data_IF_462936051022
#
_entry.id   IF_462936051022
#
_cell.length_a   1.000
_cell.length_b   1.000
_cell.length_c   1.000
_cell.angle_alpha   90.00
_cell.angle_beta   90.00
_cell.angle_gamma   90.00
#
_symmetry.space_group_name_H-M   'P 1'
#
loop_
_entity.id
_entity.type
_entity.pdbx_description
1 polymer ?
#
# COMPACT_ATOMS: atom_id res chain seq x y z
N UNK A 1 -29.63 1.18 11.25
CA UNK A 1 -31.10 0.84 10.97
C UNK A 1 -31.30 -0.45 10.32
N UNK A 2 -30.84 -0.60 8.99
CA UNK A 2 -30.52 -1.33 7.86
C UNK A 2 -30.61 -2.57 8.04
N UNK A 3 -29.66 -2.86 8.70
CA UNK A 3 -29.38 -4.27 9.41
C UNK A 3 -30.43 -4.79 10.43
N UNK A 4 -30.90 -3.96 11.17
CA UNK A 4 -32.13 -4.51 11.95
C UNK A 4 -33.42 -4.91 11.00
N UNK A 5 -33.66 -4.38 9.77
CA UNK A 5 -34.62 -4.23 8.87
C UNK A 5 -34.77 -6.02 8.57
N UNK A 6 -33.67 -6.58 8.22
CA UNK A 6 -33.80 -7.36 7.60
C UNK A 6 -33.34 -8.98 8.56
N UNK A 7 -33.96 -8.69 9.12
CA UNK A 7 -34.01 -9.88 10.54
C UNK A 7 -32.99 -10.57 10.31
N UNK A 8 -31.47 -9.91 9.78
CA UNK A 8 -30.34 -11.19 9.67
C UNK A 8 -29.43 -10.79 11.25
N UNK A 9 -28.44 -11.96 11.64
CA UNK A 9 -27.26 -12.11 12.70
C UNK A 9 -26.91 -10.75 12.08
N UNK A 10 -26.34 -10.33 13.14
CA UNK A 10 -24.93 -9.01 12.64
C UNK A 10 -24.08 -10.05 13.14
N UNK A 11 -23.52 -9.96 11.78
CA UNK A 11 -22.62 -10.90 11.07
C UNK A 11 -21.25 -9.77 10.85
N UNK A 12 -20.16 -10.14 10.83
CA UNK A 12 -19.34 -8.91 10.89
C UNK A 12 -18.96 -9.05 8.73
N UNK A 13 -19.50 -9.94 8.14
CA UNK A 13 -19.75 -9.08 6.91
C UNK A 13 -20.68 -8.14 6.56
N UNK A 14 -21.78 -8.15 7.47
CA UNK A 14 -22.57 -7.18 7.04
C UNK A 14 -22.22 -5.90 7.80
N UNK A 15 -21.79 -5.86 8.95
CA UNK A 15 -21.05 -4.86 9.84
C UNK A 15 -20.12 -4.19 8.60
N UNK A 16 -19.38 -4.93 8.49
CA UNK A 16 -18.26 -4.29 6.77
C UNK A 16 -19.21 -3.48 5.60
N UNK A 17 -20.16 -4.31 4.85
CA UNK A 17 -20.96 -3.97 3.96
C UNK A 17 -21.62 -2.48 4.60
N UNK A 18 -22.28 -2.52 5.74
CA UNK A 18 -22.59 -1.39 6.44
C UNK A 18 -21.71 -0.28 6.30
N UNK A 19 -20.53 -0.66 6.79
CA UNK A 19 -19.31 0.42 7.01
C UNK A 19 -19.03 1.28 5.58
N UNK A 20 -19.10 0.20 5.00
CA UNK A 20 -18.50 0.39 3.71
C UNK A 20 -19.08 1.44 2.71
N UNK A 21 -20.87 1.31 2.76
CA UNK A 21 -21.77 1.71 1.92
C UNK A 21 -21.79 3.42 2.86
N UNK A 22 -21.34 3.46 4.11
CA UNK A 22 -21.36 5.06 4.79
C UNK A 22 -20.18 5.42 4.43
N UNK A 23 -18.91 4.84 3.56
CA UNK A 23 -17.67 5.30 3.31
C UNK A 23 -16.68 5.46 4.44
N UNK A 24 -16.95 4.87 5.26
CA UNK A 24 -16.14 4.74 7.24
C UNK A 24 -14.87 3.75 7.08
N UNK A 25 -14.94 2.68 5.96
CA UNK A 25 -14.07 1.76 5.88
C UNK A 25 -13.31 1.97 4.53
N UNK A 26 -11.80 2.48 4.56
CA UNK A 26 -10.96 1.93 4.04
C UNK A 26 -11.00 0.63 2.93
N UNK A 27 -10.32 0.77 1.62
CA UNK A 27 -10.78 -0.40 1.39
C UNK A 27 -9.04 -1.27 1.38
N UNK A 28 -8.84 -2.32 1.33
CA UNK A 28 -7.93 -2.91 1.47
C UNK A 28 -7.28 -3.53 -0.13
N UNK A 29 -6.51 -3.01 -0.98
CA UNK A 29 -6.07 -3.30 -1.92
C UNK A 29 -6.23 -5.02 -2.25
N UNK A 30 -6.87 -5.75 -2.87
CA UNK A 30 -7.10 -7.02 -3.42
C UNK A 30 -5.62 -7.89 -3.76
N UNK A 31 -5.73 -8.73 -2.50
CA UNK A 31 -3.84 -9.71 -2.85
C UNK A 31 -4.11 -10.15 -3.73
N UNK A 32 -4.96 -11.05 -4.51
CA UNK A 32 -4.65 -11.64 -5.82
C UNK A 32 -4.90 -10.61 -7.03
N UNK A 33 -5.19 -9.83 -6.83
CA UNK A 33 -5.18 -8.78 -8.23
C UNK A 33 -3.54 -7.95 -8.07
N UNK A 34 -2.95 -8.06 -6.73
CA UNK A 34 -1.76 -7.46 -6.31
C UNK A 34 -0.61 -8.16 -7.13
N UNK A 35 -0.86 -9.12 -6.90
CA UNK A 35 -0.52 -10.96 -7.18
C UNK A 35 -0.01 -11.22 -8.96
N UNK A 36 -1.45 -11.08 -9.66
CA UNK A 36 -1.40 -10.78 -11.09
C UNK A 36 -0.40 -9.59 -11.08
N UNK A 37 -0.16 -8.64 -10.91
CA UNK A 37 0.42 -7.36 -11.53
C UNK A 37 2.05 -7.57 -11.00
N UNK A 38 1.86 -7.75 -9.93
CA UNK A 38 3.75 -8.11 -9.29
C UNK A 38 4.07 -9.17 -10.25
N UNK A 39 3.43 -10.70 -10.20
CA UNK A 39 4.16 -11.77 -11.18
C UNK A 39 4.21 -11.11 -12.60
N UNK A 40 3.40 -10.35 -13.48
CA UNK A 40 3.77 -10.17 -14.31
C UNK A 40 4.60 -9.26 -14.64
N UNK A 41 5.07 -8.29 -14.20
CA UNK A 41 6.41 -7.40 -14.15
C UNK A 41 7.43 -7.73 -13.49
N UNK A 42 7.65 -7.98 -12.54
CA UNK A 42 9.02 -8.79 -11.78
C UNK A 42 9.34 -9.64 -12.00
N UNK A 43 10.40 -9.89 -12.27
CA UNK A 43 11.29 -10.91 -12.23
C UNK A 43 11.22 -12.34 -11.80
N UNK A 44 11.36 -13.35 -11.74
CA UNK A 44 11.94 -14.68 -10.94
C UNK A 44 13.02 -14.14 -9.76
N UNK A 45 13.19 -13.94 -8.47
CA UNK A 45 14.10 -13.45 -7.81
C UNK A 45 14.52 -11.96 -8.01
N UNK A 46 13.47 -11.45 -8.11
CA UNK A 46 13.68 -9.58 -8.52
C UNK A 46 13.21 -8.87 -7.17
N UNK A 47 13.01 -7.84 -7.65
CA UNK A 47 12.83 -7.33 -6.30
C UNK A 47 11.57 -5.98 -6.55
N UNK A 48 10.55 -6.03 -5.30
CA UNK A 48 9.24 -5.54 -5.67
C UNK A 48 9.53 -4.24 -4.50
N UNK A 49 9.27 -3.06 -5.12
CA UNK A 49 8.86 -1.80 -4.24
C UNK A 49 7.75 -1.23 -3.88
N UNK A 50 7.14 -1.00 -2.94
CA UNK A 50 5.56 -0.74 -2.63
C UNK A 50 5.96 0.78 -1.77
N UNK A 51 5.89 1.86 -2.54
CA UNK A 51 5.88 3.75 -2.02
C UNK A 51 4.85 3.46 -0.88
N UNK A 52 3.43 2.64 -1.06
CA UNK A 52 2.58 2.95 0.35
C UNK A 52 1.73 1.77 0.32
N UNK A 53 2.68 0.69 1.46
CA UNK A 53 2.10 -0.09 1.50
C UNK A 53 0.66 -0.84 2.42
N UNK A 54 0.46 0.30 3.15
CA UNK A 54 -0.95 0.12 3.49
C UNK A 54 -1.04 -1.17 4.20
N UNK A 55 -2.44 -1.57 3.92
CA UNK A 55 -2.63 -2.12 5.48
C UNK A 55 -2.77 -4.04 4.77
N UNK A 56 -1.56 -3.83 3.91
CA UNK A 56 -0.76 -5.34 3.38
C UNK A 56 -1.26 -6.08 2.78
N UNK A 57 -2.22 -5.63 1.65
CA UNK A 57 -2.75 -6.58 0.67
C UNK A 57 -1.71 -7.01 -0.22
N UNK A 58 -1.27 -5.65 -1.05
CA UNK A 58 0.10 -5.92 -1.84
C UNK A 58 1.21 -6.95 -1.37
N UNK A 59 1.46 -6.46 -0.12
CA UNK A 59 2.52 -7.23 0.36
C UNK A 59 2.28 -8.64 0.57
N UNK A 60 0.89 -9.16 0.66
CA UNK A 60 0.42 -10.61 0.81
C UNK A 60 0.31 -11.04 -0.78
N UNK A 61 0.10 -10.07 -1.23
CA UNK A 61 0.22 -10.81 -3.06
C UNK A 61 1.64 -10.97 -3.52
N UNK A 62 2.51 -10.22 -2.80
CA UNK A 62 3.97 -10.38 -3.02
C UNK A 62 4.61 -11.92 -2.66
N UNK A 63 3.88 -11.83 -1.24
CA UNK A 63 4.82 -12.93 -0.62
C UNK A 63 3.79 -14.44 -0.70
N UNK A 64 2.99 -14.66 -1.66
CA UNK A 64 2.19 -15.75 -1.87
C UNK A 64 2.27 -15.63 -3.49
N UNK A 65 3.33 -15.17 -4.50
CA UNK A 65 3.96 -15.20 -5.27
C UNK A 65 4.92 -16.65 -5.98
N UNK A 66 4.90 -16.94 -7.04
CA UNK A 66 5.64 -18.32 -6.86
C UNK A 66 7.24 -17.71 -7.44
N UNK A 67 7.56 -16.31 -7.32
CA UNK A 67 8.51 -15.87 -8.27
C UNK A 67 9.98 -15.66 -7.09
N UNK A 68 9.48 -15.97 -5.96
CA UNK A 68 10.67 -15.78 -5.13
C UNK A 68 10.61 -14.10 -4.78
N UNK A 69 9.67 -13.28 -4.81
CA UNK A 69 10.12 -11.82 -4.95
C UNK A 69 10.36 -11.22 -3.57
N UNK A 70 11.89 -10.13 -3.50
CA UNK A 70 11.85 -9.51 -2.20
C UNK A 70 10.74 -8.34 -2.54
N UNK A 71 9.59 -8.27 -1.45
CA UNK A 71 9.26 -6.89 -1.42
C UNK A 71 9.97 -5.64 0.19
N UNK A 72 10.28 -5.03 -0.97
CA UNK A 72 10.33 -3.62 0.17
C UNK A 72 9.17 -2.96 0.55
N UNK A 73 8.77 -2.09 0.78
CA UNK A 73 7.62 -1.35 1.82
C UNK A 73 7.53 -0.04 2.23
N UNK A 74 7.14 1.13 2.17
CA UNK A 74 7.30 2.34 2.96
C UNK A 74 6.30 3.15 3.35
N UNK A 75 5.87 3.03 4.74
CA UNK A 75 4.20 3.35 5.30
C UNK A 75 5.05 4.69 6.69
N UNK A 76 4.32 5.57 6.72
CA UNK A 76 4.47 6.03 7.96
C UNK A 76 3.83 5.84 9.21
N UNK A 77 2.98 5.15 8.86
CA UNK A 77 2.16 5.17 10.06
C UNK A 77 2.87 3.59 11.10
N UNK A 78 2.64 3.71 12.22
CA UNK A 78 3.30 2.79 13.03
C UNK A 78 1.96 1.64 13.34
N UNK A 79 1.23 1.38 12.90
CA UNK A 79 0.26 0.16 13.63
C UNK A 79 0.17 -0.40 12.05
N UNK A 80 0.32 0.18 10.83
CA UNK A 80 0.32 -0.81 9.52
C UNK A 80 1.70 -1.35 9.56
N UNK A 81 2.61 -0.75 9.80
CA UNK A 81 4.34 -1.75 10.10
C UNK A 81 4.42 -2.84 11.14
N UNK A 82 3.62 -2.61 12.15
CA UNK A 82 3.53 -3.75 13.22
C UNK A 82 2.84 -4.72 12.62
N UNK A 83 1.61 -4.34 12.17
CA UNK A 83 0.40 -5.48 11.46
C UNK A 83 0.84 -6.27 10.25
N UNK A 84 1.59 -5.64 9.08
CA UNK A 84 2.32 -5.98 8.22
C UNK A 84 3.65 -6.59 8.76
N UNK A 85 4.50 -6.55 9.73
CA UNK A 85 5.28 -7.39 9.79
C UNK A 85 4.65 -8.60 10.62
N UNK A 86 3.77 -8.63 11.26
CA UNK A 86 3.15 -10.03 11.99
C UNK A 86 2.52 -10.96 10.79
N UNK A 87 2.02 -10.26 9.68
CA UNK A 87 1.18 -11.05 8.17
C UNK A 87 2.50 -11.58 7.61
N UNK A 88 3.82 -11.16 7.18
CA UNK A 88 4.76 -11.43 7.15
C UNK A 88 5.63 -12.71 7.58
N UNK A 89 5.94 -12.42 9.02
CA UNK A 89 6.38 -13.63 9.62
C UNK A 89 5.10 -14.65 9.85
N UNK A 90 4.28 -14.89 9.56
CA UNK A 90 3.32 -15.38 9.24
C UNK A 90 3.32 -16.31 8.13
N UNK A 91 3.31 -15.24 6.80
CA UNK A 91 3.47 -16.02 5.23
C UNK A 91 5.05 -16.34 5.20
N UNK A 92 6.12 -16.35 6.12
CA UNK A 92 6.97 -17.00 6.22
C UNK A 92 6.60 -18.78 6.83
N UNK A 93 6.67 -18.45 8.13
CA UNK A 93 6.14 -19.80 8.85
C UNK A 93 4.88 -20.77 8.22
N UNK A 94 3.98 -20.49 7.43
CA UNK A 94 3.31 -21.30 6.61
C UNK A 94 3.55 -20.95 5.49
N UNK A 95 3.98 -20.45 4.48
CA UNK A 95 4.03 -20.98 2.99
C UNK A 95 5.15 -21.41 3.07
N UNK A 96 6.22 -21.56 3.83
CA UNK A 96 7.83 -22.42 2.99
C UNK A 96 8.78 -21.98 2.34
N UNK A 97 8.22 -20.27 2.13
CA UNK A 97 8.34 -19.97 0.65
C UNK A 97 10.03 -19.01 0.71
N UNK A 98 10.64 -18.93 -0.35
CA UNK A 98 12.08 -18.03 -0.36
C UNK A 98 11.57 -16.78 -0.62
N UNK A 99 9.98 -15.83 -0.81
CA UNK A 99 9.92 -14.82 -0.51
C UNK A 99 10.40 -14.10 0.64
N UNK A 100 10.89 -12.94 0.34
CA UNK A 100 11.69 -12.23 1.59
C UNK A 100 10.52 -10.87 1.42
N UNK A 101 10.86 -9.90 3.10
CA UNK A 101 10.40 -8.53 2.63
C UNK A 101 11.18 -8.28 3.82
N UNK A 102 10.80 -6.90 3.19
CA UNK A 102 11.66 -5.98 4.47
C UNK A 102 10.59 -4.18 4.18
N UNK A 103 10.22 -3.86 5.82
CA UNK A 103 9.23 -2.75 5.61
C UNK A 103 9.81 -1.50 6.75
N UNK A 104 10.03 -0.14 6.17
CA UNK A 104 10.14 0.99 6.78
C UNK A 104 9.12 1.68 7.27
N UNK A 105 9.36 2.06 8.42
CA UNK A 105 8.27 2.81 8.86
C UNK A 105 8.59 4.43 8.75
N UNK A 106 8.48 5.15 7.34
CA UNK A 106 8.64 6.57 6.75
C UNK A 106 7.83 6.57 5.41
N UNK A 107 7.46 7.84 5.83
CA UNK A 107 6.70 8.48 4.35
C UNK A 107 7.51 8.21 3.15
N UNK A 108 7.07 7.62 1.90
CA UNK A 108 7.57 7.63 0.81
C UNK A 108 8.57 8.90 0.24
N UNK A 109 7.70 9.95 0.57
CA UNK A 109 8.27 11.37 0.22
C UNK A 109 9.78 11.60 0.97
N UNK A 110 10.00 11.08 2.06
CA UNK A 110 10.97 11.50 2.62
C UNK A 110 12.06 9.90 2.92
N UNK A 111 11.69 9.16 2.07
CA UNK A 111 12.50 7.76 2.34
C UNK A 111 13.91 8.21 0.92
N UNK A 112 15.21 8.07 1.67
CA UNK A 112 16.38 8.26 1.60
C UNK A 112 16.43 6.76 0.46
N UNK A 113 16.67 5.87 -0.39
CA UNK A 113 18.16 4.90 -0.42
C UNK A 113 18.71 5.04 -0.99
N UNK A 114 19.84 4.48 -0.92
CA UNK A 114 21.06 4.86 -1.43
C UNK A 114 20.98 4.61 -2.65
N UNK A 115 21.84 5.54 -3.75
CA UNK A 115 21.70 5.56 -4.93
C UNK A 115 21.64 4.32 -6.11
N UNK A 116 21.64 3.26 -5.57
CA UNK A 116 21.29 2.19 -6.18
C UNK A 116 20.13 2.19 -6.57
N UNK A 117 19.82 1.91 -7.60
CA UNK A 117 18.95 0.73 -8.56
C UNK A 117 18.35 -0.39 -8.17
N UNK A 118 17.93 -0.86 -7.17
CA UNK A 118 17.84 -2.36 -6.90
C UNK A 118 16.37 -2.62 -6.99
N UNK A 119 15.32 -1.70 -8.04
CA UNK A 119 13.92 -1.90 -7.57
C UNK A 119 13.85 -2.91 -9.20
N UNK A 120 13.07 -3.52 -9.44
CA UNK A 120 13.00 -4.62 -10.50
C UNK A 120 11.56 -3.85 -11.15
N UNK A 121 10.36 -3.43 -10.16
CA UNK A 121 9.34 -2.97 -10.36
C UNK A 121 9.16 -2.06 -9.67
N UNK A 122 7.95 -1.20 -9.62
CA UNK A 122 7.16 -0.55 -8.47
C UNK A 122 5.35 -0.67 -8.78
N UNK A 123 4.90 -0.97 -7.65
CA UNK A 123 3.29 -0.55 -8.32
C UNK A 123 2.80 -0.41 -6.51
N UNK A 124 1.96 0.68 -6.74
CA UNK A 124 1.44 1.26 -5.48
C UNK A 124 0.12 2.10 -5.49
N UNK A 125 -0.84 1.83 -4.59
CA UNK A 125 -1.22 2.80 -4.55
C UNK A 125 -1.66 4.04 -3.23
N UNK A 126 -1.51 5.20 -3.95
CA UNK A 126 -1.13 5.85 -2.80
C UNK A 126 -2.11 6.50 -2.61
N UNK A 127 -2.14 7.22 -0.92
CA UNK A 127 -3.14 7.96 -0.45
C UNK A 127 -3.92 8.79 -1.46
N UNK A 128 -5.37 8.87 -1.33
CA UNK A 128 -6.04 10.13 -2.55
C UNK A 128 -6.00 11.51 -1.96
N UNK A 129 -5.30 12.26 -1.30
CA UNK A 129 -5.06 13.45 -0.78
C UNK A 129 -6.15 13.14 0.74
N UNK A 130 -7.46 13.88 1.07
CA UNK A 130 -7.86 13.97 1.78
C UNK A 130 -8.92 12.96 1.83
N UNK A 131 -9.63 12.25 0.45
CA UNK A 131 -10.73 11.86 0.42
C UNK A 131 -10.83 9.84 1.51
N UNK A 132 -9.14 9.58 2.00
CA UNK A 132 -9.16 8.69 2.66
C UNK A 132 -8.41 9.31 3.88
N UNK A 133 -9.01 9.00 4.85
CA UNK A 133 -8.25 9.51 6.22
C UNK A 133 -8.35 8.10 7.29
N UNK A 134 -7.46 7.61 7.27
CA UNK A 134 -7.19 6.28 7.69
C UNK A 134 -6.85 6.88 9.73
N UNK A 135 -6.29 7.39 9.60
CA UNK A 135 -5.67 7.89 11.39
C UNK A 135 -5.28 9.54 11.28
N UNK A 136 -5.91 9.82 12.78
CA UNK A 136 -4.95 11.34 13.20
C UNK A 136 -3.65 11.50 13.42
N UNK A 137 -3.10 10.28 12.48
CA UNK A 137 -1.65 10.56 12.94
C UNK A 137 -1.05 11.85 12.44
N UNK A 138 -0.40 12.39 12.83
CA UNK A 138 0.52 13.98 11.89
C UNK A 138 1.57 13.14 10.78
N UNK A 139 1.93 11.74 10.70
CA UNK A 139 2.71 11.56 9.76
C UNK A 139 1.49 11.04 8.36
N UNK A 140 0.22 11.14 8.46
CA UNK A 140 -0.42 10.91 7.47
C UNK A 140 -0.14 12.00 6.25
N UNK A 141 -0.58 12.44 5.49
CA UNK A 141 0.22 12.86 3.94
C UNK A 141 -0.61 13.60 4.05
N UNK A 142 -2.63 13.85 4.55
CA UNK A 142 -3.51 14.70 4.44
C UNK A 142 -2.85 15.75 5.64
N UNK A 143 -2.51 15.61 6.91
CA UNK A 143 -2.24 16.14 7.98
C UNK A 143 -1.32 17.26 7.33
N UNK A 144 0.21 16.35 7.38
CA UNK A 144 1.46 16.56 6.74
C UNK A 144 1.22 18.28 5.58
N UNK A 145 0.58 17.79 4.52
CA UNK A 145 0.13 18.85 3.58
C UNK A 145 -1.00 18.59 2.95
N UNK A 146 -1.63 19.66 4.36
CA UNK A 146 -3.35 20.14 3.53
C UNK A 146 -3.62 20.85 2.91
N UNK A 147 -2.56 21.14 2.25
CA UNK A 147 -2.82 21.98 0.70
C UNK A 147 -2.93 21.18 -0.27
N UNK A 148 -3.98 21.23 -1.23
CA UNK A 148 -3.97 20.03 -2.28
C UNK A 148 -2.27 20.55 -3.04
N UNK A 149 -2.08 21.43 -3.72
CA UNK A 149 -0.97 21.87 -4.42
C UNK A 149 0.53 21.55 -3.76
N UNK A 150 0.21 21.51 -2.43
CA UNK A 150 1.98 21.19 -1.30
C UNK A 150 1.85 19.62 -1.31
N UNK A 151 0.96 18.98 -1.32
CA UNK A 151 0.20 17.20 -1.23
C UNK A 151 0.80 17.33 -2.83
N UNK A 152 0.20 17.81 -4.24
CA UNK A 152 1.14 17.18 -5.14
C UNK A 152 2.71 17.39 -5.31
N UNK A 153 3.15 18.45 -4.68
CA UNK A 153 4.18 18.71 -4.63
C UNK A 153 5.33 18.25 -4.26
N UNK A 154 4.71 18.26 -3.04
CA UNK A 154 5.87 17.66 -1.41
C UNK A 154 5.31 15.86 -0.97
N UNK A 155 4.38 15.89 -1.40
CA UNK A 155 4.37 14.24 -1.54
C UNK A 155 3.94 13.52 -2.30
N UNK A 156 3.22 13.63 -3.34
CA UNK A 156 3.10 12.65 -4.95
C UNK A 156 4.67 12.89 -5.45
N UNK A 157 4.60 14.71 -6.02
CA UNK A 157 6.20 14.62 -6.59
C UNK A 157 7.36 14.10 -5.89
N UNK A 158 7.71 14.13 -4.65
CA UNK A 158 8.74 13.70 -3.67
C UNK A 158 8.64 11.76 -4.05
N UNK A 159 7.29 11.09 -3.87
CA UNK A 159 7.42 9.79 -3.82
C UNK A 159 7.81 9.23 -5.26
N UNK A 160 7.52 10.18 -6.30
CA UNK A 160 7.47 9.33 -7.80
C UNK A 160 9.03 9.72 -7.86
N UNK A 161 9.79 10.87 -7.20
CA UNK A 161 11.09 10.98 -7.71
C UNK A 161 11.89 9.80 -6.82
N UNK A 162 11.55 9.23 -5.64
CA UNK A 162 12.31 8.74 -4.72
C UNK A 162 12.23 7.44 -5.28
N UNK A 163 10.80 6.71 -5.84
CA UNK A 163 10.33 5.87 -6.48
C UNK A 163 11.44 5.63 -8.05
N UNK A 164 11.09 6.56 -8.71
CA UNK A 164 12.23 6.88 -9.42
C UNK A 164 13.86 6.21 -9.30
N UNK A 165 14.14 6.88 -8.27
CA UNK A 165 15.56 6.68 -7.73
C UNK A 165 15.96 5.43 -7.86
N UNK A 166 15.17 4.62 -7.01
CA UNK A 166 15.24 3.29 -6.92
C UNK A 166 14.83 2.06 -7.89
N UNK A 167 14.57 2.37 -9.06
CA UNK A 167 14.22 1.33 -10.07
C UNK A 167 15.12 1.57 -10.77
N UNK A 168 15.42 0.62 -11.12
CA UNK A 168 16.45 0.17 -12.11
C UNK A 168 16.11 0.58 -14.19
N UNK A 169 16.85 0.78 -14.62
CA UNK A 169 17.10 1.80 -16.17
C UNK A 169 16.04 0.38 -16.79
N UNK A 170 14.51 0.85 -17.20
CA UNK A 170 13.65 -0.02 -18.08
C UNK A 170 12.64 -0.62 -17.16
N UNK A 171 12.81 -0.22 -15.87
CA UNK A 171 11.62 -1.05 -15.13
C UNK A 171 10.49 0.07 -15.29
N UNK A 172 9.10 -1.04 -14.68
CA UNK A 172 7.64 0.12 -14.88
C UNK A 172 7.67 0.77 -13.75
N UNK A 173 6.68 1.86 -13.32
CA UNK A 173 6.16 2.26 -12.49
C UNK A 173 4.31 2.09 -12.43
N UNK A 174 4.24 1.68 -11.39
CA UNK A 174 2.53 1.52 -11.70
C UNK A 174 1.91 2.13 -10.62
N UNK A 175 1.16 3.23 -10.94
CA UNK A 175 0.14 4.10 -9.76
C UNK A 175 -1.09 3.66 -9.89
N UNK A 176 -2.08 3.13 -9.05
CA UNK A 176 -3.07 3.21 -9.09
C UNK A 176 -3.91 4.07 -8.53
N UNK A 177 -4.65 5.00 -8.93
CA UNK A 177 -5.18 6.33 -8.53
C UNK A 177 -6.44 6.57 -9.32
N UNK A 178 -7.34 7.06 -8.39
CA UNK A 178 -8.92 7.30 -9.08
C UNK A 178 -8.77 8.94 -9.11
N UNK A 179 -9.75 9.06 -10.05
CA UNK A 179 -10.00 10.80 -10.14
C UNK A 179 -11.17 10.63 -8.86
N UNK A 180 -10.72 11.95 -8.28
CA UNK A 180 -11.75 12.25 -6.86
C UNK A 180 -11.81 13.62 -7.11
N UNK A 181 -12.81 14.36 -6.90
CA UNK A 181 -13.65 15.44 -7.06
C UNK A 181 -13.51 15.93 -5.19
N UNK A 182 -12.41 17.17 -5.32
CA UNK A 182 -11.88 17.58 -3.88
C UNK A 182 -12.96 18.85 -4.23
N UNK A 183 -14.39 18.54 -3.30
CA UNK A 183 -15.21 19.46 -2.90
C UNK A 183 -14.78 20.31 -2.04
N UNK A 184 -14.45 22.10 -2.13
CA UNK A 184 -14.15 22.19 -1.41
C UNK A 184 -15.74 24.04 -1.15
#
# INVERSE_FOLDING_TARGET
RGALRTRRSIAPCNVRGIMTLMGATPSNFKPFSAQLVIERYTPTNGVYFDSSQGLGGRLLGCLTSQKNIKYIGVDPWRETNICNNKLGQYCEETLCKSSSYKLFQIGSEKAKFSNEAIADFSFTSPPYFDCEQYTDDPTQCYIAYPQLSKWISNFCGMTIKNTYNILKPGAFYVVDIADFMHNK
#
